data_IF_642334189417
#
_entry.id   IF_642334189417
#
_cell.length_a   1.000
_cell.length_b   1.000
_cell.length_c   1.000
_cell.angle_alpha   90.00
_cell.angle_beta   90.00
_cell.angle_gamma   90.00
#
_symmetry.space_group_name_H-M   'P 1'
#
loop_
_entity.id
_entity.type
_entity.pdbx_description
1 polymer ?
#
# COMPACT_ATOMS: atom_id res chain seq x y z
N UNK A 1 -51.25 -53.87 66.37
CA UNK A 1 -50.93 -52.50 65.69
C UNK A 1 -52.06 -52.80 64.31
N UNK A 2 -52.54 -51.21 63.92
CA UNK A 2 -53.50 -51.46 62.93
C UNK A 2 -52.60 -51.33 61.53
N UNK A 3 -53.15 -52.18 60.38
CA UNK A 3 -52.38 -51.76 59.42
C UNK A 3 -52.72 -50.42 58.59
N UNK A 4 -53.62 -49.68 58.90
CA UNK A 4 -53.33 -48.11 59.13
C UNK A 4 -52.02 -47.13 59.52
N UNK A 5 -51.69 -47.51 60.51
CA UNK A 5 -50.47 -47.25 61.19
C UNK A 5 -49.24 -47.41 60.18
N UNK A 6 -49.10 -48.55 59.85
CA UNK A 6 -48.10 -48.84 59.04
C UNK A 6 -48.33 -48.22 57.71
N UNK A 7 -49.13 -47.88 56.96
CA UNK A 7 -49.35 -47.76 55.69
C UNK A 7 -49.06 -45.80 55.70
N UNK A 8 -49.61 -45.33 57.14
CA UNK A 8 -49.66 -43.74 57.19
C UNK A 8 -47.60 -43.27 57.18
N UNK A 9 -47.19 -44.46 57.92
CA UNK A 9 -45.20 -44.20 58.32
C UNK A 9 -45.16 -44.42 56.80
N UNK A 10 -45.28 -45.15 56.36
CA UNK A 10 -44.74 -45.80 54.69
C UNK A 10 -45.13 -44.11 53.90
N UNK A 11 -46.49 -43.99 54.35
CA UNK A 11 -46.68 -42.58 53.44
C UNK A 11 -45.90 -41.10 53.73
N UNK A 12 -45.69 -41.17 54.99
CA UNK A 12 -44.73 -40.15 55.63
C UNK A 12 -43.41 -40.50 54.96
N UNK A 13 -43.01 -41.53 55.25
CA UNK A 13 -41.17 -41.40 54.94
C UNK A 13 -41.28 -41.17 53.48
N UNK A 14 -42.21 -41.80 52.16
CA UNK A 14 -42.44 -41.43 51.29
C UNK A 14 -42.04 -39.88 50.68
N UNK A 15 -43.16 -39.23 51.55
CA UNK A 15 -43.15 -37.61 51.18
C UNK A 15 -41.84 -37.25 51.95
N UNK A 16 -40.85 -37.28 53.13
CA UNK A 16 -39.86 -36.93 53.61
C UNK A 16 -38.86 -37.35 51.97
N UNK A 17 -38.53 -38.60 51.84
CA UNK A 17 -37.61 -38.73 50.61
C UNK A 17 -37.88 -37.99 49.22
N UNK A 18 -39.44 -37.64 48.85
CA UNK A 18 -39.51 -37.04 47.73
C UNK A 18 -39.59 -35.43 47.79
N UNK A 19 -39.41 -34.74 49.11
CA UNK A 19 -38.94 -33.56 49.46
C UNK A 19 -37.73 -33.44 49.05
N UNK A 20 -36.74 -34.34 49.97
CA UNK A 20 -35.48 -34.02 49.96
C UNK A 20 -34.79 -34.18 48.30
N UNK A 21 -35.42 -35.37 47.77
CA UNK A 21 -35.34 -35.13 46.11
C UNK A 21 -35.39 -33.64 45.76
N UNK A 22 -36.47 -33.63 45.75
CA UNK A 22 -37.17 -32.40 45.16
C UNK A 22 -36.38 -31.16 45.74
N UNK A 23 -35.95 -31.04 46.69
CA UNK A 23 -34.83 -30.01 47.64
C UNK A 23 -33.37 -29.71 46.97
N UNK A 24 -32.93 -31.29 46.69
CA UNK A 24 -31.45 -31.02 46.27
C UNK A 24 -31.56 -31.23 44.90
N UNK A 25 -32.57 -31.54 44.13
CA UNK A 25 -32.79 -31.45 42.77
C UNK A 25 -32.76 -30.36 42.28
N UNK A 26 -33.57 -29.12 42.93
CA UNK A 26 -34.09 -28.06 42.94
C UNK A 26 -33.09 -26.73 42.71
N UNK A 27 -32.06 -26.84 44.29
CA UNK A 27 -31.02 -26.22 44.48
C UNK A 27 -30.10 -26.62 43.62
N UNK A 28 -29.82 -27.92 42.74
CA UNK A 28 -28.54 -28.14 42.12
C UNK A 28 -28.86 -27.62 40.58
N UNK A 29 -30.39 -27.85 40.41
CA UNK A 29 -30.46 -27.00 39.15
C UNK A 29 -30.54 -25.65 39.25
N UNK A 30 -31.02 -24.65 40.49
CA UNK A 30 -30.49 -23.05 40.51
C UNK A 30 -29.09 -22.65 40.67
N UNK A 31 -28.27 -23.79 41.57
CA UNK A 31 -26.73 -23.89 41.18
C UNK A 31 -26.27 -23.70 39.24
N UNK A 32 -26.89 -24.45 38.41
CA UNK A 32 -26.52 -24.66 37.43
C UNK A 32 -27.52 -23.61 36.75
N UNK A 33 -28.29 -23.39 36.81
CA UNK A 33 -29.01 -21.63 36.11
C UNK A 33 -27.87 -20.77 36.47
N UNK A 34 -27.54 -20.25 37.59
CA UNK A 34 -26.90 -19.29 38.02
C UNK A 34 -25.45 -19.02 37.79
N UNK A 35 -24.75 -20.79 37.66
CA UNK A 35 -23.53 -20.82 36.87
C UNK A 35 -23.78 -20.31 35.11
N UNK A 36 -24.55 -20.50 34.31
CA UNK A 36 -24.79 -20.61 32.84
C UNK A 36 -24.81 -19.07 33.03
N UNK A 37 -26.21 -18.53 33.59
CA UNK A 37 -26.31 -17.45 33.37
C UNK A 37 -25.06 -16.46 33.87
N UNK A 38 -24.56 -16.56 34.69
CA UNK A 38 -23.13 -15.59 34.75
C UNK A 38 -22.27 -16.06 33.77
N UNK A 39 -21.75 -17.51 33.14
CA UNK A 39 -21.12 -17.83 31.85
C UNK A 39 -21.52 -16.85 30.49
N UNK A 40 -22.81 -16.86 30.68
CA UNK A 40 -23.65 -16.06 29.09
C UNK A 40 -23.51 -14.40 29.14
N UNK A 41 -23.55 -13.83 30.81
CA UNK A 41 -23.15 -12.72 30.80
C UNK A 41 -21.68 -12.16 30.83
N UNK A 42 -20.96 -12.78 31.31
CA UNK A 42 -19.44 -12.95 30.80
C UNK A 42 -18.99 -12.83 29.82
N UNK A 43 -19.77 -13.93 28.70
CA UNK A 43 -19.46 -14.14 26.97
C UNK A 43 -20.03 -12.73 26.06
N UNK A 44 -21.47 -12.74 26.98
CA UNK A 44 -21.87 -10.90 26.53
C UNK A 44 -21.15 -9.91 26.30
N UNK A 45 -20.66 -9.25 27.77
CA UNK A 45 -19.76 -8.51 28.50
C UNK A 45 -18.61 -8.65 27.36
N UNK A 46 -18.04 -9.85 27.07
CA UNK A 46 -16.90 -9.72 26.16
C UNK A 46 -16.62 -9.45 24.77
N UNK A 47 -18.03 -10.18 24.32
CA UNK A 47 -18.98 -9.63 23.00
C UNK A 47 -18.66 -8.13 22.90
N UNK A 48 -19.67 -7.36 23.62
CA UNK A 48 -20.04 -6.45 23.64
C UNK A 48 -18.93 -5.69 23.45
N UNK A 49 -17.88 -5.56 24.20
CA UNK A 49 -16.55 -4.65 25.01
C UNK A 49 -15.75 -4.89 23.24
N UNK A 50 -15.83 -6.01 22.91
CA UNK A 50 -15.35 -6.10 21.50
C UNK A 50 -15.58 -5.46 20.47
N UNK A 51 -17.22 -5.42 19.88
CA UNK A 51 -18.01 -5.01 19.72
C UNK A 51 -17.40 -3.54 19.34
N UNK A 52 -17.36 -2.79 20.68
CA UNK A 52 -17.79 -1.35 20.59
C UNK A 52 -15.92 -1.10 20.48
N UNK A 53 -14.81 -1.75 20.98
CA UNK A 53 -13.59 -1.73 20.51
C UNK A 53 -13.50 -1.95 19.00
N UNK A 54 -14.20 -2.42 18.14
CA UNK A 54 -13.56 -2.73 16.80
C UNK A 54 -14.56 -1.49 16.02
N UNK A 55 -15.57 -1.21 16.53
CA UNK A 55 -16.40 0.11 16.54
C UNK A 55 -15.41 1.40 16.35
N UNK A 56 -15.14 1.73 17.71
CA UNK A 56 -14.38 2.95 17.52
C UNK A 56 -13.01 2.54 16.82
N UNK A 57 -12.65 1.80 16.86
CA UNK A 57 -10.80 1.68 16.36
C UNK A 57 -11.55 1.76 14.78
N UNK A 58 -12.64 0.98 14.01
CA UNK A 58 -12.73 1.58 12.71
C UNK A 58 -13.48 2.97 12.57
N UNK A 59 -13.73 3.18 13.31
CA UNK A 59 -14.31 5.06 13.09
C UNK A 59 -12.99 5.89 12.94
N UNK A 60 -12.46 5.46 13.82
CA UNK A 60 -10.84 6.47 14.30
C UNK A 60 -10.25 5.85 12.69
N UNK A 61 -10.15 4.63 11.93
CA UNK A 61 -9.19 4.78 10.94
C UNK A 61 -9.87 5.27 9.57
N UNK A 62 -11.66 5.40 9.29
CA UNK A 62 -12.46 6.05 8.65
C UNK A 62 -11.87 7.95 8.84
N UNK A 63 -11.91 8.43 10.10
CA UNK A 63 -11.58 9.48 10.41
C UNK A 63 -10.05 9.70 10.03
N UNK A 64 -9.04 9.30 10.10
CA UNK A 64 -7.82 9.40 10.26
C UNK A 64 -7.26 9.03 8.43
N UNK A 65 -7.84 7.82 7.93
CA UNK A 65 -7.20 7.77 6.68
C UNK A 65 -8.13 7.92 5.32
N UNK A 66 -9.56 8.28 5.59
CA UNK A 66 -10.32 8.40 3.99
C UNK A 66 -10.09 9.54 3.68
N UNK A 67 -9.70 10.68 4.09
CA UNK A 67 -9.14 11.61 3.18
C UNK A 67 -8.03 11.49 2.56
N UNK A 68 -7.31 10.77 3.13
CA UNK A 68 -5.87 10.40 2.70
C UNK A 68 -6.16 9.44 1.49
N UNK A 69 -6.61 8.42 1.46
CA UNK A 69 -6.95 7.57 0.34
C UNK A 69 -7.51 8.24 -0.97
N UNK A 70 -8.67 9.59 -0.43
CA UNK A 70 -9.04 10.22 -1.45
C UNK A 70 -8.40 10.98 -2.43
N UNK A 71 -6.97 11.52 -1.40
CA UNK A 71 -5.91 12.56 -2.15
C UNK A 71 -4.99 11.18 -2.74
N UNK A 72 -4.55 9.85 -2.20
CA UNK A 72 -3.89 9.28 -2.96
C UNK A 72 -4.64 8.87 -4.01
N UNK A 73 -5.59 8.54 -4.30
CA UNK A 73 -6.05 8.03 -5.83
C UNK A 73 -5.87 9.05 -6.78
N UNK A 74 -6.05 10.39 -6.63
CA UNK A 74 -5.90 11.12 -7.22
C UNK A 74 -4.41 11.75 -7.99
N UNK A 75 -3.88 10.86 -7.10
CA UNK A 75 -2.14 11.46 -7.20
C UNK A 75 -1.97 10.32 -7.90
N UNK A 76 -2.32 8.84 -7.53
CA UNK A 76 -1.92 7.44 -8.30
C UNK A 76 -2.30 7.79 -9.77
N UNK A 77 -3.79 8.30 -10.04
CA UNK A 77 -4.01 8.65 -11.55
C UNK A 77 -3.14 9.31 -12.08
N UNK A 78 -2.46 10.72 -11.44
CA UNK A 78 -1.79 11.63 -12.14
C UNK A 78 -0.38 10.62 -12.26
N UNK A 79 0.05 9.88 -11.32
CA UNK A 79 1.41 9.04 -11.65
C UNK A 79 1.39 7.96 -12.97
N UNK A 80 0.08 7.21 -13.25
CA UNK A 80 -0.39 6.74 -14.39
C UNK A 80 0.47 7.11 -15.65
N UNK A 81 -1.00 8.34 -15.16
CA UNK A 81 -0.92 9.26 -16.50
C UNK A 81 0.73 9.58 -16.72
N UNK A 82 1.06 10.10 -16.24
CA UNK A 82 2.88 10.93 -16.00
C UNK A 82 4.12 9.52 -16.93
N UNK A 83 3.66 8.11 -16.35
CA UNK A 83 4.45 7.08 -16.83
C UNK A 83 3.45 6.97 -18.56
N UNK A 84 2.38 6.87 -19.03
CA UNK A 84 2.26 6.99 -20.22
C UNK A 84 2.15 8.17 -21.40
N UNK A 85 2.73 9.30 -20.50
CA UNK A 85 3.27 10.15 -21.03
C UNK A 85 4.57 10.31 -20.90
N UNK A 86 5.73 9.54 -20.47
CA UNK A 86 7.04 9.18 -20.66
C UNK A 86 6.84 8.69 -21.86
N UNK A 87 6.17 7.03 -21.41
CA UNK A 87 6.37 6.49 -22.66
C UNK A 87 6.08 6.72 -24.46
N UNK A 88 4.98 7.69 -24.04
CA UNK A 88 4.46 8.62 -25.34
C UNK A 88 5.68 9.54 -26.37
N UNK A 89 6.11 10.32 -24.68
CA UNK A 89 7.53 11.34 -25.49
C UNK A 89 8.79 10.58 -25.92
N UNK A 90 8.64 9.63 -24.69
CA UNK A 90 9.68 8.59 -25.71
C UNK A 90 9.78 8.34 -27.26
N UNK A 91 8.69 7.76 -27.66
CA UNK A 91 8.26 7.21 -28.61
C UNK A 91 7.96 8.58 -29.83
N UNK A 92 8.09 9.72 -29.19
CA UNK A 92 7.91 10.71 -30.27
C UNK A 92 9.27 11.42 -30.45
N UNK A 93 10.21 11.07 -29.97
CA UNK A 93 11.71 11.21 -29.42
C UNK A 93 12.49 12.03 -28.64
N UNK A 94 11.52 12.40 -27.60
CA UNK A 94 11.43 13.50 -26.90
C UNK A 94 12.38 13.51 -25.60
N UNK A 95 12.67 12.37 -25.64
CA UNK A 95 13.37 12.06 -23.93
C UNK A 95 14.94 11.79 -24.29
N UNK A 96 15.51 11.95 -25.54
CA UNK A 96 17.15 12.28 -25.59
C UNK A 96 18.09 12.95 -24.93
N UNK A 97 19.46 12.42 -24.93
CA UNK A 97 20.70 12.55 -23.75
C UNK A 97 20.44 14.63 -23.61
N UNK A 98 20.54 14.75 -25.38
CA UNK A 98 20.66 16.00 -25.57
C UNK A 98 19.59 16.97 -26.19
N UNK A 99 17.97 16.69 -26.27
CA UNK A 99 17.31 17.54 -26.74
C UNK A 99 15.98 17.12 -26.28
N UNK A 100 16.31 15.89 -25.25
CA UNK A 100 15.16 15.82 -24.76
C UNK A 100 14.26 16.57 -23.52
N UNK A 101 12.90 16.46 -23.48
CA UNK A 101 12.12 17.35 -22.07
C UNK A 101 12.71 17.26 -20.93
N UNK A 102 13.53 15.90 -20.23
CA UNK A 102 14.05 15.46 -19.45
C UNK A 102 15.74 15.74 -18.89
N UNK A 103 16.30 16.48 -20.44
CA UNK A 103 17.69 17.03 -20.33
C UNK A 103 17.68 18.10 -19.86
N UNK A 104 16.67 19.04 -19.68
CA UNK A 104 16.65 20.29 -18.90
C UNK A 104 15.56 19.78 -17.70
N UNK A 105 16.24 20.86 -16.58
CA UNK A 105 15.57 20.77 -15.54
C UNK A 105 13.97 22.02 -15.56
N UNK A 106 13.54 21.82 -16.67
CA UNK A 106 12.33 22.39 -17.13
C UNK A 106 11.30 21.71 -16.78
N UNK A 107 9.81 22.53 -16.77
CA UNK A 107 8.68 21.78 -16.34
C UNK A 107 8.14 20.75 -16.49
N UNK A 108 8.66 20.26 -17.26
CA UNK A 108 8.21 18.33 -17.52
C UNK A 108 9.52 17.72 -16.47
N UNK A 109 10.14 17.77 -16.33
CA UNK A 109 11.13 17.54 -15.65
C UNK A 109 10.43 17.95 -14.00
N UNK A 110 10.42 19.24 -13.62
CA UNK A 110 9.85 18.84 -12.50
C UNK A 110 8.31 18.19 -12.05
N UNK A 111 7.63 18.57 -12.99
CA UNK A 111 6.42 17.54 -12.99
C UNK A 111 6.46 16.23 -12.60
N UNK A 112 7.47 15.91 -14.07
CA UNK A 112 7.47 14.44 -13.47
C UNK A 112 8.20 13.83 -12.07
N UNK A 113 9.09 14.76 -11.23
CA UNK A 113 9.65 14.33 -10.01
C UNK A 113 8.29 14.14 -9.40
N UNK A 114 7.61 15.54 -9.24
CA UNK A 114 6.39 16.12 -8.33
C UNK A 114 5.22 14.65 -8.14
N UNK A 115 4.91 14.27 -9.94
CA UNK A 115 3.85 13.37 -9.95
C UNK A 115 4.66 12.32 -9.81
N UNK A 116 5.85 11.08 -9.37
CA UNK A 116 6.17 10.03 -8.64
C UNK A 116 6.17 10.19 -7.57
N UNK A 117 6.73 11.57 -6.71
CA UNK A 117 6.91 11.40 -5.23
C UNK A 117 5.60 11.47 -4.39
N UNK A 118 4.86 12.82 -4.65
CA UNK A 118 3.45 13.41 -4.46
C UNK A 118 2.73 11.92 -4.01
N UNK A 119 2.45 10.86 -4.65
CA UNK A 119 1.72 9.46 -3.56
C UNK A 119 2.45 9.38 -2.74
N UNK A 120 3.57 9.35 -2.82
CA UNK A 120 4.64 8.29 -1.63
C UNK A 120 4.59 9.84 -0.21
N UNK A 121 4.14 10.91 -0.29
CA UNK A 121 3.85 12.05 0.97
C UNK A 121 2.75 11.06 1.53
N UNK A 122 2.04 10.81 0.90
CA UNK A 122 0.26 10.62 1.27
C UNK A 122 0.61 9.19 2.60
N UNK A 123 1.43 8.22 1.39
CA UNK A 123 1.39 7.18 2.61
C UNK A 123 2.16 7.31 3.38
N UNK A 124 3.70 8.46 3.65
CA UNK A 124 4.02 8.97 4.94
C UNK A 124 3.39 9.58 6.16
N UNK A 125 2.04 10.61 5.44
CA UNK A 125 0.64 11.27 6.09
C UNK A 125 0.26 9.80 7.13
N UNK A 126 -0.20 8.68 6.32
CA UNK A 126 -1.15 7.87 6.86
C UNK A 126 -0.11 6.87 7.66
N UNK A 127 1.03 7.17 7.38
CA UNK A 127 2.45 6.18 8.25
C UNK A 127 2.00 6.58 9.88
N UNK A 128 2.38 8.55 10.07
CA UNK A 128 1.99 9.12 10.90
C UNK A 128 0.94 9.29 11.73
N UNK A 129 -0.31 8.77 11.60
CA UNK A 129 -1.62 8.99 12.18
C UNK A 129 -1.67 7.53 12.15
N UNK A 130 -1.06 6.53 11.86
CA UNK A 130 -1.32 4.81 11.63
C UNK A 130 -0.69 4.29 13.05
N UNK A 131 0.07 5.37 13.57
CA UNK A 131 1.09 4.40 14.74
C UNK A 131 0.48 4.10 15.91
N UNK A 132 -0.56 4.08 16.35
CA UNK A 132 -1.39 3.55 17.53
C UNK A 132 -2.60 2.91 16.82
N UNK A 133 -2.62 2.90 15.82
CA UNK A 133 -4.02 2.02 15.52
C UNK A 133 -3.51 0.95 14.22
N UNK A 134 -4.32 -0.39 15.19
CA UNK A 134 -4.35 -1.72 14.54
C UNK A 134 -5.15 -1.79 13.01
N UNK A 135 -3.99 -2.07 12.20
CA UNK A 135 -4.95 -1.83 11.28
C UNK A 135 -5.72 -3.43 10.76
N UNK A 136 -5.77 -4.26 11.56
CA UNK A 136 -6.41 -5.61 11.37
C UNK A 136 -8.09 -5.63 11.35
N UNK A 137 -8.15 -4.56 11.91
CA UNK A 137 -9.40 -3.92 12.01
C UNK A 137 -10.50 -4.04 11.25
N UNK A 138 -9.32 -3.41 10.14
CA UNK A 138 -10.82 -3.33 8.73
C UNK A 138 -9.12 -3.92 7.75
N UNK A 139 -9.49 -4.96 7.04
CA UNK A 139 -8.58 -5.78 5.73
C UNK A 139 -8.90 -5.04 4.46
N UNK A 140 -9.59 -3.39 4.38
CA UNK A 140 -9.66 -2.74 3.36
C UNK A 140 -8.75 -2.07 3.17
N UNK A 141 -8.88 -0.89 4.82
CA UNK A 141 -7.39 -0.48 4.68
C UNK A 141 -6.18 -0.67 4.74
N UNK A 142 -6.13 -1.86 5.48
CA UNK A 142 -4.67 -2.59 5.37
C UNK A 142 -4.20 -2.59 4.09
N UNK A 143 -5.07 -3.25 3.11
CA UNK A 143 -4.95 -3.61 1.91
C UNK A 143 -3.91 -2.33 0.97
N UNK A 144 -4.91 -0.85 1.11
CA UNK A 144 -4.31 -0.10 0.26
C UNK A 144 -3.58 0.41 0.69
N UNK A 145 -2.91 0.52 2.49
CA UNK A 145 -2.40 1.03 2.56
C UNK A 145 -0.80 -0.07 2.51
N UNK A 146 -1.07 -1.49 2.33
CA UNK A 146 0.26 -1.83 1.81
C UNK A 146 0.49 -2.31 0.26
N UNK A 147 -0.33 -1.09 -0.44
CA UNK A 147 -0.37 -1.49 -1.72
C UNK A 147 0.65 0.19 -2.11
N UNK A 148 0.10 1.08 -1.46
CA UNK A 148 0.93 2.13 -1.18
C UNK A 148 2.42 2.00 -0.60
N UNK A 149 2.46 1.25 0.23
CA UNK A 149 3.75 0.77 0.75
C UNK A 149 5.07 0.08 -0.05
N UNK A 150 4.25 -1.15 -0.84
CA UNK A 150 5.01 -1.14 -2.22
C UNK A 150 5.56 -0.49 -3.26
N UNK A 151 4.47 0.58 -3.53
CA UNK A 151 5.00 1.80 -4.55
C UNK A 151 6.12 2.13 -3.75
N UNK A 152 6.46 2.62 -2.52
CA UNK A 152 7.54 3.30 -1.43
C UNK A 152 8.83 2.18 -2.06
N UNK A 153 8.55 0.51 -1.87
CA UNK A 153 9.79 -0.28 -1.77
C UNK A 153 9.77 -0.33 -2.94
N UNK A 154 9.25 -0.28 -3.90
CA UNK A 154 9.68 -0.35 -5.62
C UNK A 154 10.81 0.53 -5.92
N UNK A 155 10.90 1.78 -5.65
CA UNK A 155 11.92 2.52 -5.78
C UNK A 155 13.28 2.03 -5.23
N UNK A 156 13.01 1.68 -3.86
CA UNK A 156 14.46 0.79 -3.45
C UNK A 156 14.33 -0.24 -3.52
N UNK A 157 14.54 -1.24 -4.29
CA UNK A 157 14.11 -2.69 -5.36
C UNK A 157 14.93 -2.82 -6.21
N UNK A 158 15.19 -1.71 -6.79
CA UNK A 158 15.72 -1.85 -7.69
C UNK A 158 16.80 -3.04 -8.20
N UNK A 159 18.08 -3.35 -6.82
CA UNK A 159 18.38 -4.85 -7.41
C UNK A 159 17.67 -5.92 -7.57
N UNK A 160 16.13 -6.33 -6.71
CA UNK A 160 15.36 -6.78 -7.07
C UNK A 160 14.80 -6.84 -8.16
N UNK A 161 14.78 -5.93 -8.65
CA UNK A 161 13.67 -5.80 -10.30
C UNK A 161 14.65 -6.03 -11.15
N UNK A 162 16.21 -5.46 -11.12
CA UNK A 162 16.99 -5.79 -11.98
C UNK A 162 17.29 -7.53 -12.12
N UNK A 163 17.33 -8.36 -11.15
CA UNK A 163 17.09 -10.04 -10.44
C UNK A 163 16.13 -10.95 -11.44
N UNK A 164 15.10 -10.20 -11.79
CA UNK A 164 13.85 -11.01 -11.63
C UNK A 164 14.57 -11.31 -13.10
N UNK A 165 13.74 -12.34 -13.99
CA UNK A 165 13.87 -13.06 -15.59
C UNK A 165 12.96 -12.09 -16.04
N UNK A 166 13.67 -11.89 -17.51
CA UNK A 166 15.24 -11.68 -17.81
C UNK A 166 16.03 -11.18 -16.95
N UNK A 167 17.07 -11.45 -16.80
CA UNK A 167 17.54 -10.49 -15.72
C UNK A 167 18.47 -9.75 -16.23
N UNK A 168 18.90 -8.52 -15.76
CA UNK A 168 19.55 -7.45 -16.40
C UNK A 168 20.89 -7.08 -15.49
N UNK A 169 21.89 -7.24 -16.34
CA UNK A 169 23.13 -6.88 -15.60
C UNK A 169 22.96 -5.71 -14.92
N UNK A 170 22.94 -5.21 -13.68
CA UNK A 170 23.46 -4.22 -13.03
C UNK A 170 24.05 -3.88 -11.69
N UNK A 171 24.94 -2.93 -12.61
CA UNK A 171 26.15 -3.09 -11.15
C UNK A 171 26.09 -1.15 -10.90
N UNK A 172 25.15 -0.21 -10.62
CA UNK A 172 25.14 1.16 -10.00
C UNK A 172 26.35 1.43 -9.29
N UNK A 173 27.20 0.47 -8.62
CA UNK A 173 28.07 0.96 -7.13
C UNK A 173 29.38 0.98 -7.92
N UNK A 174 29.49 0.26 -9.14
CA UNK A 174 31.11 0.47 -9.94
C UNK A 174 31.18 1.61 -10.76
N UNK A 175 30.01 2.31 -10.55
CA UNK A 175 30.19 3.79 -11.84
C UNK A 175 30.88 4.39 -11.65
N UNK A 176 31.41 4.92 -12.58
CA UNK A 176 31.95 5.96 -13.20
C UNK A 176 31.47 6.79 -15.02
N UNK A 177 31.77 8.12 -15.01
CA UNK A 177 31.58 9.05 -16.20
C UNK A 177 31.45 8.09 -17.49
N UNK A 178 32.72 6.75 -18.15
CA UNK A 178 33.10 6.50 -18.76
C UNK A 178 32.18 5.53 -18.87
N UNK A 179 32.18 3.88 -17.63
CA UNK A 179 31.43 3.23 -17.64
C UNK A 179 29.87 3.58 -18.04
N UNK A 180 29.40 4.54 -17.40
CA UNK A 180 27.67 4.93 -17.60
C UNK A 180 27.48 5.37 -18.65
N UNK A 181 28.68 6.28 -19.86
CA UNK A 181 28.56 6.59 -20.97
C UNK A 181 28.74 5.46 -22.41
N UNK A 182 29.44 4.63 -21.78
CA UNK A 182 29.33 2.99 -22.24
C UNK A 182 28.19 2.11 -22.65
N UNK A 183 27.97 2.09 -20.97
CA UNK A 183 26.70 0.97 -20.67
C UNK A 183 25.89 1.61 -19.77
N UNK A 184 24.61 2.17 -19.95
CA UNK A 184 23.94 3.11 -18.59
C UNK A 184 23.01 2.21 -18.42
N UNK A 185 22.09 1.12 -19.14
CA UNK A 185 21.61 0.54 -18.13
C UNK A 185 22.42 -0.54 -17.13
N UNK A 186 23.60 -0.90 -17.57
CA UNK A 186 24.37 -1.65 -16.12
C UNK A 186 24.94 -0.44 -15.12
N UNK A 187 25.29 0.56 -15.24
CA UNK A 187 26.17 1.48 -14.70
C UNK A 187 25.64 2.96 -13.54
N UNK A 188 24.04 3.07 -14.61
CA UNK A 188 23.48 4.44 -14.34
C UNK A 188 22.69 4.00 -13.40
N UNK A 189 22.12 4.18 -11.95
CA UNK A 189 21.36 4.48 -10.53
C UNK A 189 19.97 4.49 -11.26
N UNK A 190 19.51 3.26 -11.09
CA UNK A 190 18.10 3.65 -11.21
C UNK A 190 16.44 3.06 -10.29
N UNK A 191 17.50 3.13 -8.74
CA UNK A 191 16.91 2.89 -7.88
C UNK A 191 17.04 4.33 -6.83
N UNK A 192 16.76 3.84 -5.61
CA UNK A 192 16.84 5.28 -4.86
C UNK A 192 17.52 4.68 -3.88
N UNK A 193 18.39 5.11 -2.48
CA UNK A 193 18.28 4.41 -1.00
C UNK A 193 17.56 5.33 -0.50
N UNK A 194 16.56 3.82 0.41
CA UNK A 194 15.60 4.89 1.78
C UNK A 194 15.57 5.82 2.07
N UNK A 195 16.73 5.93 2.43
CA UNK A 195 17.06 7.50 3.22
C UNK A 195 17.00 8.55 2.41
N UNK A 196 17.59 8.96 1.34
CA UNK A 196 17.14 9.90 0.37
C UNK A 196 15.64 9.94 -0.02
N UNK A 197 15.27 8.75 -0.35
CA UNK A 197 14.15 9.20 -0.49
C UNK A 197 12.31 9.80 0.39
N UNK A 198 13.00 9.15 1.70
CA UNK A 198 12.69 9.60 3.11
C UNK A 198 12.26 11.26 2.75
N UNK A 199 14.05 11.68 2.88
CA UNK A 199 14.28 13.19 2.62
C UNK A 199 13.60 13.78 2.02
N UNK A 200 13.08 13.45 0.35
CA UNK A 200 12.55 13.93 -0.60
C UNK A 200 10.67 14.02 -0.24
N UNK A 201 10.29 12.66 0.23
CA UNK A 201 8.83 12.60 0.70
C UNK A 201 8.81 13.45 1.78
N UNK A 202 9.72 13.69 2.68
CA UNK A 202 9.00 14.63 3.63
C UNK A 202 9.24 15.79 3.89
N UNK A 203 10.35 16.46 2.70
CA UNK A 203 10.36 17.91 2.24
C UNK A 203 9.03 18.33 1.61
N UNK A 204 8.17 17.38 0.91
CA UNK A 204 6.96 17.77 0.88
C UNK A 204 6.02 17.82 1.90
N UNK A 205 6.14 17.96 3.01
CA UNK A 205 5.21 17.62 3.34
C UNK A 205 5.08 19.10 4.77
N UNK A 206 4.24 20.03 4.17
CA UNK A 206 3.78 20.98 5.24
C UNK A 206 2.68 20.58 6.70
N UNK A 207 3.54 21.13 7.65
CA UNK A 207 2.82 21.30 8.76
C UNK A 207 1.53 22.26 8.97
N UNK A 208 1.35 21.50 9.82
CA UNK A 208 -0.28 23.73 9.89
C UNK A 208 0.07 24.13 10.74
N UNK A 209 0.26 25.53 10.71
CA UNK A 209 0.85 26.72 11.52
C UNK A 209 -0.11 26.92 12.61
N UNK A 210 -1.05 26.39 12.64
CA UNK A 210 -1.92 26.23 13.92
C UNK A 210 -2.24 24.89 15.07
N UNK A 211 -2.54 25.19 15.95
CA UNK A 211 -3.10 24.12 17.32
C UNK A 211 -4.56 23.72 16.94
N UNK A 212 -5.12 24.49 16.22
CA UNK A 212 -6.31 24.05 15.69
C UNK A 212 -6.68 23.37 14.16
N UNK A 213 -5.44 23.60 13.36
CA UNK A 213 -5.95 22.92 12.10
C UNK A 213 -4.68 22.09 11.92
N UNK A 214 -3.96 21.31 12.97
CA UNK A 214 -3.36 20.93 12.89
C UNK A 214 -3.05 19.04 11.52
N UNK A 215 -3.41 19.94 10.41
CA UNK A 215 -3.31 18.39 9.24
C UNK A 215 -2.30 18.56 8.88
N UNK A 216 -1.11 17.83 8.90
CA UNK A 216 0.05 18.05 7.88
C UNK A 216 -0.88 17.51 6.82
N UNK A 217 0.22 18.13 5.42
CA UNK A 217 -0.54 18.15 4.19
C UNK A 217 0.63 18.22 3.37
N UNK A 218 0.59 17.46 2.03
CA UNK A 218 1.05 17.37 0.93
C UNK A 218 0.93 18.94 0.12
N UNK A 219 2.40 18.94 -0.26
CA UNK A 219 2.34 20.45 -0.63
C UNK A 219 1.67 20.58 -2.49
N UNK A 220 1.19 21.34 -2.55
CA UNK A 220 0.60 21.61 -4.18
C UNK A 220 2.24 21.40 -5.02
N UNK A 221 1.66 21.40 -6.76
CA UNK A 221 2.74 21.58 -7.41
C UNK A 221 3.12 23.13 -7.43
N UNK A 222 2.65 23.99 -7.49
CA UNK A 222 3.34 25.56 -6.87
C UNK A 222 4.15 25.68 -5.97
N UNK A 223 3.59 25.10 -4.85
CA UNK A 223 4.57 25.30 -3.61
C UNK A 223 5.62 24.71 -3.94
N UNK A 224 5.73 22.99 -4.71
CA UNK A 224 6.66 22.61 -4.51
C UNK A 224 7.75 23.15 -6.01
N UNK A 225 7.07 23.39 -6.63
CA UNK A 225 8.08 24.04 -7.79
C UNK A 225 8.79 25.40 -7.16
N UNK A 226 8.10 26.20 -6.48
CA UNK A 226 8.65 27.33 -6.15
C UNK A 226 10.09 27.11 -5.14
N UNK A 227 9.79 26.04 -4.55
CA UNK A 227 10.36 26.00 -3.82
C UNK A 227 11.55 25.07 -4.34
N UNK A 228 11.32 24.33 -4.80
CA UNK A 228 12.52 23.71 -6.04
C UNK A 228 13.48 24.87 -6.64
N UNK A 229 12.75 25.76 -6.85
CA UNK A 229 13.75 26.77 -7.75
C UNK A 229 14.39 27.61 -6.09
N UNK A 230 14.12 27.60 -5.32
CA UNK A 230 15.00 28.38 -4.53
C UNK A 230 16.06 27.95 -3.95
N UNK A 231 17.45 28.28 -4.33
CA UNK A 231 18.64 28.09 -3.94
C UNK A 231 18.47 27.38 -2.29
N UNK A 232 19.30 26.56 -2.09
CA UNK A 232 18.93 26.16 -0.72
C UNK A 232 18.43 25.74 -0.14
N UNK A 233 16.66 25.47 -0.56
CA UNK A 233 15.70 24.91 0.23
C UNK A 233 16.21 23.69 0.36
N UNK A 234 15.11 22.99 1.32
CA UNK A 234 14.75 21.71 1.72
C UNK A 234 14.76 20.62 0.78
N UNK A 235 13.43 21.38 -0.04
CA UNK A 235 13.13 20.80 -1.19
C UNK A 235 14.44 20.34 -2.67
N UNK A 236 14.82 21.81 -2.44
CA UNK A 236 16.19 21.79 -3.10
C UNK A 236 17.01 20.35 -3.55
N UNK A 237 17.73 20.28 -1.88
CA UNK A 237 18.39 19.56 -1.89
C UNK A 237 17.89 18.10 -1.64
N UNK A 238 16.94 17.92 -0.92
CA UNK A 238 16.24 16.43 -1.08
C UNK A 238 16.19 15.81 -2.08
N UNK A 239 15.36 16.43 -3.37
CA UNK A 239 15.16 16.20 -4.90
C UNK A 239 16.19 15.96 -5.66
N UNK A 240 17.38 16.72 -5.32
CA UNK A 240 18.23 16.30 -6.24
C UNK A 240 18.68 14.77 -6.41
N UNK A 241 18.60 14.04 -5.81
CA UNK A 241 18.94 12.71 -5.89
C UNK A 241 17.68 11.69 -6.73
N UNK A 242 16.29 12.29 -6.61
CA UNK A 242 15.06 12.25 -7.16
C UNK A 242 15.21 12.48 -8.96
N UNK A 243 15.86 14.06 -8.76
CA UNK A 243 16.41 14.27 -10.22
C UNK A 243 17.26 13.31 -10.82
N UNK A 244 18.33 12.75 -10.43
CA UNK A 244 18.99 12.18 -10.79
C UNK A 244 18.23 11.10 -11.62
N UNK A 245 17.60 10.11 -11.24
CA UNK A 245 17.05 9.04 -11.57
C UNK A 245 15.94 9.27 -13.17
N UNK A 246 15.48 10.96 -12.97
CA UNK A 246 14.88 10.71 -14.31
C UNK A 246 15.73 11.93 -15.11
N UNK A 247 16.30 12.54 -14.56
CA UNK A 247 17.44 13.33 -15.81
C UNK A 247 18.13 12.46 -17.17
N UNK A 248 17.53 12.52 -18.00
CA UNK A 248 18.00 12.29 -19.43
C UNK A 248 17.34 10.07 -19.37
N UNK A 249 16.42 10.07 -18.95
CA UNK A 249 15.41 8.94 -18.72
C UNK A 249 15.18 8.89 -19.66
N UNK A 250 15.48 7.11 -20.23
CA UNK A 250 14.73 6.66 -21.30
C UNK A 250 14.57 5.36 -21.29
N UNK A 251 13.49 4.23 -21.27
CA UNK A 251 13.24 3.29 -21.31
C UNK A 251 14.14 2.31 -21.46
N UNK A 252 14.56 2.52 -22.78
CA UNK A 252 15.65 1.71 -23.49
C UNK A 252 17.51 2.13 -22.81
N UNK A 253 17.60 2.71 -22.00
CA UNK A 253 19.06 3.29 -21.64
C UNK A 253 19.24 3.05 -19.95
N UNK A 254 17.34 3.19 -19.60
CA UNK A 254 17.37 2.83 -18.09
C UNK A 254 16.27 1.75 -17.92
N UNK A 255 16.44 0.54 -18.45
CA UNK A 255 15.16 -0.30 -18.35
C UNK A 255 14.88 -0.87 -16.46
N UNK A 256 15.71 -0.86 -15.70
CA UNK A 256 15.18 -1.24 -14.35
C UNK A 256 14.42 -0.13 -13.79
N UNK A 257 14.61 1.17 -14.13
CA UNK A 257 13.35 2.50 -13.85
C UNK A 257 12.39 2.35 -14.41
N UNK A 258 12.65 1.46 -15.88
CA UNK A 258 11.10 1.12 -16.55
C UNK A 258 10.32 0.15 -15.81
N UNK A 259 11.27 -0.67 -15.22
CA UNK A 259 10.42 -2.03 -14.39
C UNK A 259 9.89 -1.69 -13.33
N UNK A 260 10.32 -0.42 -12.89
CA UNK A 260 10.37 -0.08 -11.34
C UNK A 260 8.96 0.64 -11.96
N UNK A 261 8.44 1.76 -12.48
CA UNK A 261 7.57 2.48 -12.99
C UNK A 261 6.27 1.33 -13.40
N UNK A 262 6.63 0.56 -13.94
CA UNK A 262 5.65 -0.55 -14.89
C UNK A 262 4.98 -1.36 -13.60
N UNK A 263 5.73 -1.59 -12.27
CA UNK A 263 5.37 -2.03 -10.96
C UNK A 263 4.18 -1.41 -10.80
N UNK A 264 4.91 0.37 -10.29
CA UNK A 264 4.17 1.36 -9.80
C UNK A 264 2.98 1.38 -10.15
N UNK A 265 2.56 1.35 -11.49
CA UNK A 265 1.07 1.52 -12.24
C UNK A 265 0.15 0.24 -12.12
N UNK A 266 0.84 -0.92 -12.07
CA UNK A 266 -0.27 -2.16 -11.25
C UNK A 266 -0.55 -1.95 -9.85
N UNK A 267 0.44 -1.45 -9.42
CA UNK A 267 0.09 -1.07 -7.83
C UNK A 267 -1.67 0.18 -7.57
N UNK A 268 -0.75 1.24 -8.77
CA UNK A 268 -1.97 2.30 -8.60
C UNK A 268 -3.17 2.27 -9.26
N UNK A 269 -3.23 0.55 -10.41
CA UNK A 269 -4.40 0.27 -11.02
C UNK A 269 -5.04 -0.18 -9.83
N UNK A 270 -4.50 -1.26 -9.04
CA UNK A 270 -5.13 -1.94 -8.07
C UNK A 270 -5.58 -1.14 -6.37
N UNK A 271 -4.75 -0.22 -6.24
CA UNK A 271 -5.74 0.91 -5.33
C UNK A 271 -6.39 1.78 -5.98
N UNK A 272 -7.21 1.75 -7.08
CA UNK A 272 -7.78 2.83 -7.56
C UNK A 272 -9.00 1.56 -7.89
N UNK A 273 -9.01 0.34 -8.33
CA UNK A 273 -9.70 -0.90 -8.09
C UNK A 273 -10.16 -0.97 -6.57
N UNK A 274 -8.97 -0.91 -5.35
CA UNK A 274 -9.43 -0.48 -3.83
C UNK A 274 -10.57 -0.11 -3.51
N UNK A 275 -10.56 1.12 -4.14
CA UNK A 275 -11.13 2.74 -3.52
C UNK A 275 -12.52 2.01 -4.05
N UNK A 276 -13.13 1.51 -5.67
CA UNK A 276 -13.74 1.59 -6.03
C UNK A 276 -15.07 -0.13 -5.32
N UNK A 277 -14.15 -0.68 -5.04
CA UNK A 277 -14.48 -2.33 -4.38
C UNK A 277 -15.09 -1.84 -3.30
N UNK A 278 -16.67 -2.49 -2.98
CA UNK A 278 -17.62 -2.34 -1.99
C UNK A 278 -16.78 -3.38 -0.89
N UNK A 279 -17.31 -2.91 0.66
CA UNK A 279 -16.63 -3.64 1.48
C UNK A 279 -16.28 -4.63 1.74
N UNK A 280 -16.90 -5.93 0.63
CA UNK A 280 -16.86 -7.21 1.12
C UNK A 280 -16.18 -8.33 0.78
N UNK A 281 -14.98 -8.15 0.20
CA UNK A 281 -13.99 -8.28 -0.40
C UNK A 281 -12.65 -7.99 -1.25
N UNK A 282 -12.18 -6.82 -1.01
CA UNK A 282 -10.78 -6.33 -1.47
C UNK A 282 -9.51 -7.26 -1.59
N UNK A 283 -9.53 -8.17 -0.51
CA UNK A 283 -8.54 -9.09 -0.38
C UNK A 283 -8.41 -10.12 -1.40
N UNK A 284 -9.70 -10.55 -1.64
CA UNK A 284 -10.10 -11.69 -2.95
C UNK A 284 -10.63 -10.93 -3.83
N UNK A 285 -10.51 -9.91 -4.12
CA UNK A 285 -10.29 -9.10 -5.60
C UNK A 285 -9.43 -8.56 -6.26
N UNK A 286 -8.09 -8.60 -5.37
CA UNK A 286 -6.54 -8.05 -5.50
C UNK A 286 -5.73 -9.06 -5.63
N UNK A 287 -6.21 -10.65 -5.71
CA UNK A 287 -5.61 -11.90 -5.67
C UNK A 287 -6.90 -12.78 -7.17
N UNK A 288 -5.76 -13.08 -8.45
CA UNK A 288 -4.32 -11.94 -8.45
C UNK A 288 -4.44 -10.68 -8.52
N UNK A 289 -3.41 -10.35 -8.56
CA UNK A 289 -3.07 -8.92 -9.27
C UNK A 289 -4.07 -8.82 -11.16
N UNK A 290 -4.45 -8.00 -10.87
CA UNK A 290 -5.07 -7.97 -12.64
C UNK A 290 -4.27 -6.87 -13.04
N UNK A 291 -3.31 -8.14 -13.95
CA UNK A 291 -2.13 -7.30 -14.66
C UNK A 291 -2.96 -6.26 -16.06
N UNK A 292 -2.28 -4.93 -16.56
CA UNK A 292 -2.65 -4.59 -17.32
C UNK A 292 -3.05 -5.44 -18.94
N UNK A 293 -4.13 -5.44 -19.51
CA UNK A 293 -4.51 -6.21 -20.32
C UNK A 293 -3.48 -5.82 -21.56
N UNK A 294 -3.40 -7.38 -22.24
CA UNK A 294 -2.47 -7.25 -23.36
C UNK A 294 -2.96 -5.72 -24.76
N UNK A 295 -4.00 -5.29 -24.81
CA UNK A 295 -4.63 -4.64 -25.62
C UNK A 295 -5.00 -3.25 -25.01
N UNK A 296 -4.42 -3.12 -23.63
CA UNK A 296 -3.80 -1.37 -22.79
C UNK A 296 -2.22 -1.35 -23.04
N UNK A 297 -2.01 -2.50 -23.25
CA UNK A 297 0.00 -2.26 -23.49
C UNK A 297 0.30 -1.23 -24.35
N UNK A 298 -0.51 -1.31 -25.28
CA UNK A 298 0.37 0.21 -26.85
C UNK A 298 0.43 1.19 -26.33
N UNK A 299 -0.27 1.68 -24.70
CA UNK A 299 0.03 3.15 -24.26
C UNK A 299 1.22 2.87 -23.59
N UNK A 300 2.00 2.02 -23.45
CA UNK A 300 3.38 2.04 -22.83
C UNK A 300 4.63 1.42 -23.79
N UNK A 301 3.94 1.58 -24.97
CA UNK A 301 5.00 1.58 -26.34
C UNK A 301 6.27 2.99 -26.10
N UNK A 302 6.76 2.77 -25.78
CA UNK A 302 8.07 3.88 -26.06
C UNK A 302 9.19 3.70 -27.37
N UNK A 303 9.12 2.80 -28.28
CA UNK A 303 9.86 3.18 -29.47
C UNK A 303 9.21 4.00 -30.35
N UNK A 304 10.37 4.60 -30.99
CA UNK A 304 10.02 5.35 -32.02
C UNK A 304 9.83 4.78 -33.35
N UNK A 305 10.49 3.38 -33.44
CA UNK A 305 10.39 2.37 -34.91
C UNK A 305 10.68 1.10 -34.25
N UNK A 306 10.09 -0.01 -34.92
CA UNK A 306 9.73 -1.49 -34.64
C UNK A 306 11.22 -1.94 -33.94
N UNK A 307 12.00 -1.84 -35.02
CA UNK A 307 13.71 -2.21 -34.81
C UNK A 307 14.63 -1.11 -33.25
N UNK A 308 14.00 -0.68 -32.79
CA UNK A 308 14.67 -0.19 -31.64
C UNK A 308 14.70 -0.95 -30.59
N UNK A 309 13.57 -1.82 -30.39
CA UNK A 309 13.73 -2.89 -29.38
C UNK A 309 12.96 -4.14 -29.80
N UNK A 310 13.02 -5.44 -29.35
CA UNK A 310 11.85 -6.28 -29.77
C UNK A 310 10.26 -5.83 -28.73
N UNK A 311 9.31 -6.93 -29.52
CA UNK A 311 7.89 -6.66 -29.14
C UNK A 311 8.14 -7.56 -27.52
N UNK A 312 8.87 -8.57 -27.28
CA UNK A 312 9.40 -9.05 -25.70
C UNK A 312 10.04 -8.15 -25.10
N UNK A 313 10.48 -7.32 -25.07
CA UNK A 313 11.49 -6.53 -24.36
C UNK A 313 10.70 -5.26 -23.75
N UNK A 314 9.84 -4.87 -24.91
CA UNK A 314 8.88 -3.45 -24.49
C UNK A 314 7.23 -4.10 -23.75
N UNK A 315 6.56 -4.92 -24.29
CA UNK A 315 4.86 -5.51 -23.85
C UNK A 315 5.13 -6.86 -23.12
N UNK A 316 6.17 -7.47 -23.06
CA UNK A 316 6.17 -8.78 -22.29
C UNK A 316 7.21 -9.05 -20.73
N UNK A 317 8.76 -8.52 -20.87
CA UNK A 317 9.19 -8.80 -20.37
C UNK A 317 9.27 -7.65 -19.07
N UNK A 318 8.45 -6.40 -19.07
CA UNK A 318 8.56 -5.72 -17.81
C UNK A 318 7.40 -5.82 -17.16
N UNK A 319 6.19 -6.06 -18.06
CA UNK A 319 5.26 -7.01 -17.18
C UNK A 319 4.93 -7.78 -16.52
N UNK A 320 5.86 -9.36 -16.99
CA UNK A 320 6.16 -9.79 -16.28
C UNK A 320 7.17 -9.92 -14.67
N UNK A 321 7.89 -8.63 -15.45
CA UNK A 321 8.83 -8.28 -14.13
C UNK A 321 7.93 -8.50 -12.88
N UNK A 322 6.98 -6.92 -13.01
CA UNK A 322 5.80 -6.45 -12.63
C UNK A 322 5.04 -7.60 -11.48
N UNK A 323 4.68 -8.71 -12.08
CA UNK A 323 3.79 -10.60 -11.64
C UNK A 323 4.58 -10.60 -10.87
N UNK A 324 5.79 -11.14 -11.24
CA UNK A 324 7.04 -11.99 -10.14
C UNK A 324 7.06 -10.98 -9.27
N UNK A 325 7.51 -9.92 -9.68
CA UNK A 325 7.67 -9.13 -8.28
C UNK A 325 6.57 -9.09 -7.45
N UNK A 326 5.63 -8.94 -7.81
CA UNK A 326 4.36 -8.59 -6.41
C UNK A 326 4.36 -10.36 -6.05
N UNK A 327 3.61 -11.04 -6.97
CA UNK A 327 3.99 -12.64 -5.98
C UNK A 327 4.92 -12.88 -5.18
N UNK A 328 6.19 -12.18 -5.51
CA UNK A 328 7.47 -12.85 -4.18
C UNK A 328 7.19 -12.10 -2.77
N UNK A 329 6.49 -10.94 -3.04
CA UNK A 329 6.65 -10.17 -1.99
C UNK A 329 5.05 -10.10 -1.22
N UNK A 330 3.98 -10.53 -2.17
CA UNK A 330 2.80 -10.61 -1.26
C UNK A 330 3.00 -11.88 -0.56
N UNK A 331 3.45 -12.72 -0.80
CA UNK A 331 3.88 -14.39 0.05
C UNK A 331 3.90 -14.04 1.01
N UNK A 332 5.08 -13.39 1.10
CA UNK A 332 5.30 -12.90 2.05
C UNK A 332 4.34 -12.23 3.64
N UNK A 333 3.38 -12.06 3.12
CA UNK A 333 2.44 -11.09 3.94
C UNK A 333 1.03 -11.88 3.92
N UNK A 334 1.42 -12.94 3.13
CA UNK A 334 -0.23 -13.57 2.92
C UNK A 334 -0.38 -15.12 3.06
N UNK A 335 0.61 -15.67 3.26
CA UNK A 335 0.94 -16.55 3.99
C UNK A 335 1.34 -16.55 5.36
#
# INVERSE_FOLDING_TARGET
MSVEIVLSVIAIIGSVIVALITHFSTKKNQESITLLNSKLEEKKAEKDARRDYLYDARKRLYEECEPLFFLLNEMSERAIHRVYSLARTARKGNLGKSSGWLSSRGYYFKSTLYNMISPLTIFKLMQKRLTLVDLSVDPNVKTRYELIKYVYLSFTNDYTMAGVEPKIEYDPNSRNSEKIEQNPTKYWPQGIYAGRLDNAIESLIIEGSDKSDNLSRCMSYGEFENELMKKGSKVQEAFYTVGELFLNFHPKTRPVLWRILIVQIHLYLALARACEAKESNITTFLKPLKLTPKDKRDEFDWRSSENEASEEEVFVEPFEVAKKYYEQRLRQYLA
#
